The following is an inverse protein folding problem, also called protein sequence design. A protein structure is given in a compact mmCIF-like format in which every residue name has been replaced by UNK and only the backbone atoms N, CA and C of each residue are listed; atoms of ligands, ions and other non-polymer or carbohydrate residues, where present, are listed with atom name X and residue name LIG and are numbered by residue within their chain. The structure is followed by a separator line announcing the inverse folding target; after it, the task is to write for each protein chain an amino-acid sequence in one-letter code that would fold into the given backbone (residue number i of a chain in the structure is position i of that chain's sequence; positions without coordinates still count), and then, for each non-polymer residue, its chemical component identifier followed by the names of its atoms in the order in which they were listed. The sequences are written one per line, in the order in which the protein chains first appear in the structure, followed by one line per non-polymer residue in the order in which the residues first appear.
data_IF_511145345045
#
_entry.id   IF_511145345045
#
_cell.length_a   1.000
_cell.length_b   1.000
_cell.length_c   1.000
_cell.angle_alpha   90.00
_cell.angle_beta   90.00
_cell.angle_gamma   90.00
#
_symmetry.space_group_name_H-M   'P 1'
#
loop_
_entity.id
_entity.type
_entity.pdbx_description
1 polymer ?
#
# COMPACT_ATOMS: atom_id res chain seq x y z
N UNK A 1 -11.51 29.46 16.02
CA UNK A 1 -11.79 28.54 15.26
C UNK A 1 -10.58 28.13 14.66
N UNK A 2 -9.88 27.31 15.98
CA UNK A 2 -8.87 26.54 15.60
C UNK A 2 -8.07 25.29 16.18
N UNK A 3 -9.38 24.57 16.77
CA UNK A 3 -9.08 23.21 17.34
C UNK A 3 -9.13 22.07 16.11
N UNK A 4 -10.41 22.45 16.25
CA UNK A 4 -10.85 21.12 14.77
C UNK A 4 -9.64 21.38 13.66
N UNK A 5 -9.00 21.78 13.06
CA UNK A 5 -7.91 21.84 12.16
C UNK A 5 -6.89 20.96 12.77
N UNK A 6 -6.31 21.40 14.10
CA UNK A 6 -5.11 21.08 14.15
C UNK A 6 -5.25 19.19 14.95
N UNK A 7 -6.78 19.03 15.15
CA UNK A 7 -6.92 17.81 15.47
C UNK A 7 -7.24 16.70 14.18
N UNK A 8 -7.84 17.25 13.62
CA UNK A 8 -7.68 16.36 11.99
C UNK A 8 -6.62 16.59 11.70
N UNK A 9 -5.29 17.48 11.17
CA UNK A 9 -4.07 17.26 11.11
C UNK A 9 -3.30 15.94 11.97
N UNK A 10 -3.44 15.96 13.22
CA UNK A 10 -2.76 15.26 14.26
C UNK A 10 -3.24 13.92 13.63
N UNK A 11 -4.64 13.63 13.45
CA UNK A 11 -5.08 12.55 12.86
C UNK A 11 -4.37 11.79 11.76
N UNK A 12 -4.33 12.72 10.40
CA UNK A 12 -3.78 12.46 9.51
C UNK A 12 -2.00 12.26 9.37
N UNK A 13 -1.57 12.85 10.56
CA UNK A 13 -0.09 12.41 10.60
C UNK A 13 0.31 10.93 11.32
N UNK A 14 -1.05 10.82 12.16
CA UNK A 14 -0.94 8.96 12.75
C UNK A 14 -0.94 7.79 11.41
N UNK A 15 -1.96 8.80 10.38
CA UNK A 15 -2.22 7.71 9.46
C UNK A 15 -0.90 7.66 8.29
N UNK A 16 0.11 8.32 8.82
CA UNK A 16 1.72 8.52 7.54
C UNK A 16 2.40 7.19 7.94
N UNK A 17 2.68 6.28 6.85
CA UNK A 17 3.73 5.57 7.30
C UNK A 17 2.89 4.07 7.75
N UNK A 18 1.76 3.93 8.03
CA UNK A 18 1.25 2.63 8.05
C UNK A 18 1.38 1.17 7.22
N UNK A 19 1.41 0.24 7.22
CA UNK A 19 1.45 -1.24 6.80
C UNK A 19 0.28 -1.52 6.41
N UNK A 20 0.05 -1.55 5.19
CA UNK A 20 -1.35 -1.93 4.11
C UNK A 20 -1.20 -2.91 3.16
N UNK A 21 -1.98 -3.88 2.69
CA UNK A 21 -1.78 -4.96 1.83
C UNK A 21 -2.98 -3.78 1.10
N UNK A 22 -2.28 -3.55 -0.43
CA UNK A 22 -2.94 -2.98 -1.31
C UNK A 22 -3.48 -3.34 -2.48
N UNK A 23 -4.55 -3.64 -2.68
CA UNK A 23 -4.91 -3.89 -4.32
C UNK A 23 -5.02 -2.38 -5.38
N UNK A 24 -4.34 -2.67 -6.46
CA UNK A 24 -4.46 -1.81 -6.80
C UNK A 24 -4.60 -1.47 -8.77
N UNK A 25 -5.16 -0.85 -8.97
CA UNK A 25 -5.67 -0.71 -10.93
C UNK A 25 -4.98 0.85 -11.35
N UNK A 26 -4.05 0.09 -11.94
CA UNK A 26 -3.41 1.17 -12.83
C UNK A 26 -4.57 1.17 -14.23
N UNK A 27 -4.43 2.66 -14.93
CA UNK A 27 -5.12 2.45 -15.37
C UNK A 27 -4.28 4.58 -16.46
N UNK A 28 -3.89 3.97 -17.30
CA UNK A 28 -3.30 5.40 -18.22
C UNK A 28 -4.73 5.92 -18.75
N UNK A 29 -4.53 7.66 -18.12
CA UNK A 29 -5.42 8.65 -18.43
C UNK A 29 -4.47 9.63 -19.77
N UNK A 30 -5.25 9.68 -20.64
CA UNK A 30 -4.69 11.44 -21.21
C UNK A 30 -6.07 12.21 -21.06
N UNK A 31 -5.49 13.41 -20.53
CA UNK A 31 -6.27 14.22 -20.24
C UNK A 31 -5.42 15.80 -21.17
N UNK A 32 -6.58 16.66 -22.57
CA UNK A 32 -5.89 17.19 -23.48
C UNK A 32 -4.51 16.65 -24.10
N UNK A 33 -3.22 17.12 -23.86
CA UNK A 33 -2.01 16.57 -24.47
C UNK A 33 -1.29 15.65 -23.46
N UNK A 34 -1.77 15.82 -22.33
CA UNK A 34 -0.82 14.93 -21.06
C UNK A 34 -1.31 13.64 -20.74
N UNK A 35 -0.35 12.42 -21.19
CA UNK A 35 -0.66 11.18 -20.09
C UNK A 35 0.10 10.86 -18.88
N UNK A 36 -0.97 10.20 -18.03
CA UNK A 36 -0.31 9.99 -17.12
C UNK A 36 -0.63 8.56 -16.47
N UNK A 37 -0.11 7.75 -15.48
CA UNK A 37 -0.59 6.44 -15.57
C UNK A 37 -1.07 7.28 -13.86
N UNK A 38 -2.27 6.17 -13.97
CA UNK A 38 -3.30 6.46 -13.00
C UNK A 38 -3.45 5.95 -11.60
N UNK A 39 -3.30 5.39 -10.54
CA UNK A 39 -3.10 4.38 -10.02
C UNK A 39 -4.01 4.19 -8.47
N UNK A 40 -5.07 3.51 -8.96
CA UNK A 40 -6.07 3.35 -8.06
C UNK A 40 -6.15 2.43 -6.95
N UNK A 41 -6.58 2.53 -6.04
CA UNK A 41 -6.45 1.54 -4.97
C UNK A 41 -7.98 1.61 -4.45
N UNK A 42 -8.66 -0.19 -4.91
CA UNK A 42 -9.67 -0.48 -4.80
C UNK A 42 -9.80 -1.35 -3.49
N UNK A 43 -9.08 -2.12 -3.21
CA UNK A 43 -8.96 -2.78 -2.11
C UNK A 43 -8.15 -2.21 -0.98
N UNK A 44 -8.51 -2.06 0.36
CA UNK A 44 -7.55 -1.97 1.24
C UNK A 44 -7.12 -3.00 2.51
N UNK A 45 -6.17 -3.94 2.92
CA UNK A 45 -6.56 -4.58 4.05
C UNK A 45 -5.44 -4.58 4.95
N UNK A 46 -5.21 -4.76 6.35
CA UNK A 46 -4.42 -5.26 7.00
C UNK A 46 -3.51 -6.17 6.37
N UNK A 47 -2.07 -6.02 7.03
CA UNK A 47 -1.34 -7.29 6.62
C UNK A 47 -1.16 -8.18 7.57
N UNK A 48 -1.63 -9.00 7.17
CA UNK A 48 -1.85 -10.38 8.26
C UNK A 48 -0.07 -10.49 8.09
N UNK A 49 0.32 -11.00 9.30
CA UNK A 49 1.46 -11.51 9.37
C UNK A 49 2.19 -12.61 9.52
N UNK A 50 1.18 -13.71 9.78
CA UNK A 50 1.57 -15.22 9.73
C UNK A 50 1.76 -15.99 8.33
N UNK A 51 0.73 -15.22 7.70
CA UNK A 51 0.68 -16.01 6.12
C UNK A 51 2.15 -14.86 5.94
N UNK A 52 2.33 -13.89 5.69
CA UNK A 52 3.27 -13.38 4.99
C UNK A 52 4.68 -14.04 5.28
N UNK A 53 4.93 -13.97 6.63
CA UNK A 53 6.23 -14.76 7.06
C UNK A 53 6.44 -16.30 6.49
N UNK A 54 5.06 -16.83 6.36
CA UNK A 54 4.54 -18.49 5.56
C UNK A 54 5.18 -17.76 4.68
N UNK A 55 4.54 -16.86 3.38
CA UNK A 55 4.74 -16.67 1.90
C UNK A 55 6.87 -16.67 1.90
N UNK A 56 7.22 -15.90 2.34
CA UNK A 56 8.52 -14.98 2.51
C UNK A 56 9.54 -16.32 3.03
N UNK A 57 9.06 -16.99 3.77
CA UNK A 57 10.08 -18.61 4.07
C UNK A 57 9.79 -19.13 3.18
N UNK A 58 8.70 -19.59 2.23
CA UNK A 58 9.08 -20.64 1.12
C UNK A 58 9.33 -19.99 0.62
N UNK A 59 9.62 -19.09 -0.29
CA UNK A 59 10.44 -18.00 -1.33
C UNK A 59 12.01 -18.38 -0.56
N UNK A 60 12.43 -18.16 0.29
CA UNK A 60 13.29 -18.61 0.89
C UNK A 60 14.27 -19.71 -0.05
N UNK A 61 13.73 -20.70 0.82
CA UNK A 61 13.46 -22.06 0.77
C UNK A 61 13.71 -22.63 -1.03
N UNK A 62 12.82 -21.86 -1.56
CA UNK A 62 12.98 -22.02 -3.00
C UNK A 62 14.10 -21.73 -3.92
N UNK A 63 14.78 -20.77 -2.97
CA UNK A 63 15.98 -20.65 -3.27
C UNK A 63 17.18 -20.79 -3.28
N UNK A 64 17.30 -22.01 -2.19
CA UNK A 64 18.27 -22.92 -1.84
C UNK A 64 19.17 -23.72 -2.66
N UNK A 65 19.90 -23.80 -3.54
CA UNK A 65 20.32 -25.40 -4.33
C UNK A 65 20.31 -26.52 -3.71
N UNK A 66 19.79 -27.34 -4.40
CA UNK A 66 19.45 -29.01 -3.75
C UNK A 66 21.01 -29.34 -3.40
N UNK A 67 21.51 -29.53 -2.84
CA UNK A 67 22.94 -30.28 -2.14
C UNK A 67 22.38 -31.21 -2.20
#
# INVERSE_FOLDING_TARGET
MNNDHKRFDQLLQSSKFCRWRLKVRAKVETWQKETRLKLIVIECDEVQQAPENERLSNEILSLQPEF
#
